data_IF_240582471380
#
_entry.id   IF_240582471380
#
_cell.length_a   1.000
_cell.length_b   1.000
_cell.length_c   1.000
_cell.angle_alpha   90.00
_cell.angle_beta   90.00
_cell.angle_gamma   90.00
#
_symmetry.space_group_name_H-M   'P 1'
#
loop_
_entity.id
_entity.type
_entity.pdbx_description
1 polymer ?
#
# COMPACT_ATOMS: atom_id res chain seq x y z
N UNK A 1 -18.00 -3.81 -4.38
CA UNK A 1 -16.48 -4.09 -4.06
C UNK A 1 -15.60 -3.18 -5.14
N UNK A 2 -16.48 -2.42 -6.01
CA UNK A 2 -15.93 -1.31 -6.89
C UNK A 2 -16.83 -0.19 -6.51
N UNK A 3 -17.44 0.36 -5.67
CA UNK A 3 -18.33 1.19 -5.10
C UNK A 3 -17.20 2.44 -5.15
N UNK A 4 -17.34 3.69 -5.56
CA UNK A 4 -16.75 4.67 -4.77
C UNK A 4 -16.54 4.89 -3.31
N UNK A 5 -15.48 5.21 -2.78
CA UNK A 5 -15.62 5.30 -1.47
C UNK A 5 -16.65 7.21 -0.93
N UNK A 6 -16.57 7.38 -1.88
CA UNK A 6 -17.75 8.63 -1.82
C UNK A 6 -19.03 8.72 -1.80
N UNK A 7 -19.33 6.90 -2.59
CA UNK A 7 -20.90 6.38 -2.05
C UNK A 7 -21.06 5.89 -0.94
N UNK A 8 -19.85 5.02 -0.86
CA UNK A 8 -19.78 3.84 0.22
C UNK A 8 -20.12 4.60 1.90
N UNK A 9 -19.28 5.53 2.02
CA UNK A 9 -18.95 6.35 3.22
C UNK A 9 -19.16 7.96 3.07
N UNK A 10 -20.40 7.82 4.71
CA UNK A 10 -21.65 9.68 4.38
C UNK A 10 -20.64 10.62 4.82
N UNK A 11 -19.11 10.19 5.30
CA UNK A 11 -18.05 11.38 5.69
C UNK A 11 -17.20 11.17 4.87
N UNK A 12 -16.41 13.00 4.45
CA UNK A 12 -15.66 13.17 3.46
C UNK A 12 -14.12 12.22 3.56
N UNK A 13 -13.57 11.91 5.08
CA UNK A 13 -12.77 11.40 5.07
C UNK A 13 -12.66 10.31 6.44
N UNK A 14 -12.02 9.15 6.29
CA UNK A 14 -11.86 8.17 7.34
C UNK A 14 -11.77 8.66 8.32
N UNK A 15 -10.47 9.71 8.30
CA UNK A 15 -9.38 10.37 9.38
C UNK A 15 -10.65 11.10 10.45
N UNK A 16 -12.15 11.39 9.62
CA UNK A 16 -12.20 12.58 10.81
C UNK A 16 -13.46 11.57 11.62
N UNK A 17 -13.14 10.38 11.81
CA UNK A 17 -13.62 9.25 12.89
C UNK A 17 -12.92 9.77 13.91
N UNK A 18 -11.71 9.52 14.10
CA UNK A 18 -10.90 10.12 14.50
C UNK A 18 -11.17 10.59 16.07
N UNK A 19 -11.56 11.65 15.84
CA UNK A 19 -12.64 12.66 16.80
C UNK A 19 -13.93 11.81 17.53
N UNK A 20 -14.23 10.58 17.81
CA UNK A 20 -14.96 9.78 18.07
C UNK A 20 -14.27 9.23 19.33
N UNK A 21 -12.68 8.98 19.34
CA UNK A 21 -12.33 8.36 19.86
C UNK A 21 -10.86 8.90 20.64
N UNK A 22 -11.26 10.82 20.58
CA UNK A 22 -10.59 11.74 21.13
C UNK A 22 -8.94 11.48 21.00
N UNK A 23 -8.83 11.04 19.87
CA UNK A 23 -7.46 10.80 18.82
C UNK A 23 -7.26 12.07 17.96
N UNK A 24 -5.88 12.39 17.42
CA UNK A 24 -6.01 12.83 16.05
C UNK A 24 -6.19 12.18 14.63
N UNK A 25 -6.42 12.86 13.98
CA UNK A 25 -7.06 12.02 12.46
C UNK A 25 -6.18 12.98 11.62
N UNK A 26 -5.32 12.65 10.34
CA UNK A 26 -4.73 12.83 9.87
C UNK A 26 -4.88 12.55 7.94
N UNK A 27 -5.08 13.11 7.29
CA UNK A 27 -5.24 12.85 5.77
C UNK A 27 -3.87 13.31 5.28
N UNK A 28 -3.50 12.49 4.34
CA UNK A 28 -2.10 12.08 3.50
C UNK A 28 -2.73 11.89 2.23
N UNK A 29 -1.69 12.35 1.51
CA UNK A 29 -1.26 12.01 -0.32
C UNK A 29 -0.88 10.36 -0.01
N UNK A 30 -1.40 9.41 0.04
CA UNK A 30 -1.01 8.25 -0.02
C UNK A 30 0.20 7.64 -0.82
N UNK A 31 0.17 8.01 -2.19
CA UNK A 31 0.83 8.38 -3.32
C UNK A 31 2.20 8.98 -3.13
N UNK A 32 2.31 9.44 -1.99
CA UNK A 32 3.60 10.55 -1.54
C UNK A 32 4.29 10.10 -0.69
N UNK A 33 5.59 9.34 -0.76
CA UNK A 33 6.12 8.37 0.41
C UNK A 33 6.65 9.49 1.42
N UNK A 34 7.42 10.71 0.81
CA UNK A 34 8.04 11.60 1.38
C UNK A 34 6.72 12.13 2.66
N UNK A 35 5.75 12.47 1.93
CA UNK A 35 4.68 12.90 2.92
C UNK A 35 4.14 12.25 3.68
N UNK A 36 3.69 10.60 3.41
CA UNK A 36 3.72 9.67 4.27
C UNK A 36 4.78 9.00 5.60
N UNK A 37 5.75 9.11 5.37
CA UNK A 37 6.89 9.21 6.40
C UNK A 37 6.43 10.26 7.48
N UNK A 38 6.88 11.98 6.98
CA UNK A 38 6.60 12.79 7.63
C UNK A 38 5.50 12.45 8.92
N UNK A 39 4.38 12.21 8.10
CA UNK A 39 3.08 11.97 9.29
C UNK A 39 3.05 10.86 10.19
N UNK A 40 3.57 9.74 9.15
CA UNK A 40 3.99 8.89 10.20
C UNK A 40 4.94 8.50 11.82
N UNK A 41 6.27 9.79 11.25
CA UNK A 41 7.15 9.79 12.14
C UNK A 41 6.66 11.10 13.14
N UNK A 42 5.50 11.57 13.10
CA UNK A 42 5.36 12.35 14.20
C UNK A 42 4.34 11.65 14.83
N UNK A 43 3.62 10.76 14.01
CA UNK A 43 2.53 9.83 14.81
C UNK A 43 3.37 8.72 15.81
N UNK A 44 4.23 8.25 15.29
CA UNK A 44 5.64 7.52 16.19
C UNK A 44 5.92 8.44 17.43
N UNK A 45 6.54 9.48 17.02
CA UNK A 45 7.05 10.58 17.97
C UNK A 45 5.96 10.61 19.83
N UNK A 46 4.85 10.98 18.98
CA UNK A 46 3.78 11.23 20.00
C UNK A 46 3.06 9.94 20.42
N UNK A 47 3.07 9.07 20.25
CA UNK A 47 2.85 7.44 20.69
C UNK A 47 3.68 7.24 21.51
N UNK A 48 5.61 7.51 21.16
CA UNK A 48 6.55 6.77 22.29
C UNK A 48 6.53 7.95 23.64
N UNK A 49 5.67 9.20 23.13
CA UNK A 49 5.25 10.02 24.19
C UNK A 49 4.57 9.68 25.17
N UNK A 50 3.79 8.94 25.36
CA UNK A 50 2.76 7.91 25.87
C UNK A 50 1.59 9.15 25.48
N UNK A 51 1.43 10.06 24.32
CA UNK A 51 0.43 10.93 24.03
C UNK A 51 -1.21 9.90 23.21
N UNK A 52 -0.79 8.80 23.51
CA UNK A 52 -1.58 8.39 22.36
C UNK A 52 -1.87 7.89 20.98
N UNK A 53 -2.77 7.08 20.39
CA UNK A 53 -2.13 6.91 18.81
C UNK A 53 -2.79 8.17 18.07
N UNK A 54 -2.39 7.70 16.56
CA UNK A 54 -3.16 8.99 15.77
C UNK A 54 -3.58 7.52 14.54
N UNK A 55 -4.65 8.32 14.05
CA UNK A 55 -5.62 7.47 13.06
C UNK A 55 -4.98 8.55 11.35
N UNK A 56 -4.09 7.56 10.72
CA UNK A 56 -3.53 8.36 9.43
C UNK A 56 -4.54 7.72 8.40
N UNK A 57 -4.95 8.39 7.36
CA UNK A 57 -5.72 8.31 6.35
C UNK A 57 -4.52 8.15 5.00
N UNK A 58 -4.12 7.25 4.93
CA UNK A 58 -3.45 7.12 2.90
C UNK A 58 -4.65 7.22 2.00
N UNK A 59 -4.31 8.35 1.47
CA UNK A 59 -5.69 8.25 0.13
C UNK A 59 -4.48 7.76 -0.95
N UNK A 60 -5.31 6.89 -1.55
CA UNK A 60 -4.73 5.65 -2.22
C UNK A 60 -5.46 5.42 -3.36
N UNK A 61 -4.95 4.81 -4.26
CA UNK A 61 -6.24 4.34 -5.60
C UNK A 61 -5.59 2.78 -5.98
N UNK A 62 -6.56 2.07 -5.99
CA UNK A 62 -6.22 0.38 -6.69
C UNK A 62 -6.53 0.78 -8.29
N UNK A 63 -5.37 0.49 -9.14
CA UNK A 63 -5.32 0.38 -10.60
C UNK A 63 -5.98 -0.56 -11.21
N UNK A 64 -5.88 -1.89 -10.47
CA UNK A 64 -6.58 -2.80 -10.99
C UNK A 64 -7.32 -3.52 -10.11
N UNK A 65 -8.34 -4.51 -11.11
CA UNK A 65 -9.97 -4.43 -10.32
C UNK A 65 -9.54 -5.06 -9.66
N UNK A 66 -10.73 -5.61 -8.67
CA UNK A 66 -10.71 -6.35 -7.65
C UNK A 66 -10.88 -7.86 -7.98
N UNK A 67 -11.07 -7.86 -9.11
CA UNK A 67 -10.86 -9.78 -9.73
C UNK A 67 -10.38 -9.61 -11.13
N UNK A 68 -9.37 -10.01 -11.50
CA UNK A 68 -8.75 -10.51 -12.39
C UNK A 68 -8.97 -11.61 -12.88
N UNK A 69 -10.54 -12.37 -13.06
CA UNK A 69 -11.38 -13.22 -13.66
C UNK A 69 -11.49 -12.51 -15.21
N UNK A 70 -11.37 -13.36 -15.72
CA UNK A 70 -11.37 -13.32 -17.30
C UNK A 70 -13.13 -13.15 -17.81
N UNK A 71 -13.33 -11.75 -18.08
CA UNK A 71 -15.07 -11.15 -18.39
C UNK A 71 -15.64 -11.11 -17.15
N UNK A 72 -15.06 -10.59 -16.03
CA UNK A 72 -15.62 -9.37 -15.04
C UNK A 72 -15.33 -8.14 -15.31
N UNK A 73 -16.05 -7.10 -15.74
CA UNK A 73 -16.00 -5.68 -16.20
C UNK A 73 -15.36 -5.47 -15.28
N UNK A 74 -14.83 -3.97 -15.55
CA UNK A 74 -14.47 -3.29 -14.63
C UNK A 74 -15.20 -2.07 -14.82
N UNK A 75 -16.21 -0.96 -14.01
CA UNK A 75 -16.70 -0.46 -14.06
C UNK A 75 -16.58 0.90 -13.67
N UNK A 76 -15.28 0.77 -13.27
CA UNK A 76 -14.60 2.24 -13.10
C UNK A 76 -14.34 3.44 -14.57
N UNK A 77 -14.29 4.20 -14.15
CA UNK A 77 -14.23 5.05 -15.32
C UNK A 77 -12.27 4.93 -16.02
N UNK A 78 -13.02 4.71 -17.20
CA UNK A 78 -10.88 4.55 -17.46
C UNK A 78 -10.06 5.71 -17.35
N UNK A 79 -10.78 6.90 -17.57
CA UNK A 79 -10.14 8.16 -17.15
C UNK A 79 -9.76 8.38 -15.78
N UNK A 80 -10.15 8.13 -14.66
CA UNK A 80 -10.52 7.86 -13.80
C UNK A 80 -8.65 6.97 -13.15
N UNK A 81 -8.76 6.19 -13.32
CA UNK A 81 -7.57 5.29 -13.51
C UNK A 81 -6.49 5.39 -14.16
N UNK A 82 -6.92 5.47 -15.11
CA UNK A 82 -5.20 6.66 -15.68
C UNK A 82 -5.08 8.11 -15.03
N UNK A 83 -5.23 8.97 -14.75
CA UNK A 83 -5.19 10.06 -13.52
C UNK A 83 -4.36 9.40 -12.59
N UNK A 84 -5.19 8.17 -11.83
CA UNK A 84 -4.17 7.51 -10.40
C UNK A 84 -2.93 7.39 -11.33
N UNK A 85 -2.80 6.43 -11.94
CA UNK A 85 -1.41 5.91 -12.85
C UNK A 85 -0.37 6.66 -12.92
N UNK A 86 -0.78 8.12 -13.35
CA UNK A 86 -0.21 8.99 -13.47
C UNK A 86 1.03 10.03 -11.85
N UNK A 87 0.05 9.23 -10.67
CA UNK A 87 0.47 9.68 -9.55
C UNK A 87 0.99 8.26 -8.75
N UNK A 88 1.75 7.18 -9.80
CA UNK A 88 2.75 6.44 -9.07
C UNK A 88 3.61 6.70 -8.15
N UNK A 89 3.67 6.07 -7.02
CA UNK A 89 4.40 6.71 -6.18
C UNK A 89 5.83 5.94 -6.01
N UNK A 90 6.01 5.12 -7.33
CA UNK A 90 7.41 4.19 -7.30
C UNK A 90 8.03 5.32 -8.69
N UNK A 91 7.40 5.69 -9.29
CA UNK A 91 7.99 6.46 -10.67
C UNK A 91 8.14 7.65 -9.86
N UNK A 92 7.00 8.19 -9.30
CA UNK A 92 7.23 9.54 -8.94
C UNK A 92 8.80 9.84 -7.49
N UNK A 93 8.76 9.13 -6.52
CA UNK A 93 10.02 9.03 -5.96
C UNK A 93 11.47 8.53 -6.94
N UNK A 94 11.35 7.74 -7.99
CA UNK A 94 12.53 7.59 -8.43
C UNK A 94 13.08 8.81 -9.35
N UNK A 95 12.25 9.69 -9.68
CA UNK A 95 12.51 10.55 -10.58
C UNK A 95 12.81 11.52 -9.63
N UNK A 96 12.23 12.05 -8.18
CA UNK A 96 12.31 12.84 -7.51
C UNK A 96 14.32 12.65 -7.25
N UNK A 97 14.33 11.02 -6.66
CA UNK A 97 15.97 10.67 -6.18
C UNK A 97 17.13 10.81 -7.49
N UNK A 98 16.28 10.46 -8.64
CA UNK A 98 17.13 11.02 -9.78
C UNK A 98 17.37 12.48 -10.21
N UNK A 99 16.72 13.28 -9.95
CA UNK A 99 16.30 14.97 -10.14
C UNK A 99 17.98 15.44 -9.01
N UNK A 100 17.64 14.54 -7.78
CA UNK A 100 18.48 15.39 -6.29
C UNK A 100 19.96 14.66 -6.46
N UNK A 101 20.28 13.26 -7.66
CA UNK A 101 21.48 12.83 -7.62
C UNK A 101 21.53 11.45 -6.85
N UNK A 102 20.46 11.22 -6.27
CA UNK A 102 20.91 10.53 -5.13
C UNK A 102 19.96 8.74 -5.44
N UNK A 103 20.21 9.08 -6.99
CA UNK A 103 19.64 7.84 -7.95
C UNK A 103 20.14 7.86 -9.48
N UNK A 104 20.82 6.87 -9.33
CA UNK A 104 21.77 6.54 -11.20
C UNK A 104 20.44 5.75 -11.75
N UNK A 105 20.03 6.01 -12.77
CA UNK A 105 19.82 4.93 -14.08
C UNK A 105 19.91 3.36 -13.78
N UNK A 106 21.60 3.40 -13.89
CA UNK A 106 22.11 1.92 -14.13
C UNK A 106 21.78 1.12 -12.21
N UNK A 107 21.89 2.20 -11.43
CA UNK A 107 21.28 1.81 -9.76
C UNK A 107 20.07 0.97 -10.15
N UNK A 108 18.93 1.80 -10.75
CA UNK A 108 17.20 1.99 -11.24
C UNK A 108 17.37 0.71 -11.51
N UNK A 109 17.58 0.33 -12.87
CA UNK A 109 17.52 -0.72 -13.48
C UNK A 109 18.49 -1.81 -12.71
N UNK A 110 19.36 -1.34 -12.18
CA UNK A 110 20.01 -3.26 -11.16
C UNK A 110 18.73 -3.37 -10.06
N UNK A 111 18.07 -2.73 -9.47
CA UNK A 111 17.34 -2.98 -8.43
C UNK A 111 16.01 -3.38 -8.74
N UNK A 112 15.81 -3.21 -10.33
CA UNK A 112 14.57 -3.84 -10.89
C UNK A 112 14.68 -5.11 -11.43
N UNK A 113 16.03 -5.84 -11.56
CA UNK A 113 16.69 -6.50 -12.36
C UNK A 113 16.31 -7.33 -10.85
N UNK A 114 16.90 -7.03 -10.29
CA UNK A 114 17.33 -7.86 -8.42
C UNK A 114 15.81 -8.80 -8.06
N UNK A 115 14.70 -7.49 -7.71
CA UNK A 115 13.00 -7.75 -7.90
C UNK A 115 12.80 -8.44 -8.58
N UNK A 116 13.00 -8.65 -9.41
CA UNK A 116 12.57 -9.21 -10.88
C UNK A 116 13.18 -11.24 -10.88
N UNK A 117 14.80 -10.60 -10.41
CA UNK A 117 14.99 -12.36 -9.90
C UNK A 117 14.22 -12.87 -8.55
N UNK A 118 14.13 -11.97 -7.52
CA UNK A 118 13.77 -12.45 -6.12
C UNK A 118 12.64 -13.10 -6.55
N UNK A 119 11.76 -12.48 -7.26
CA UNK A 119 9.94 -12.87 -6.89
C UNK A 119 10.39 -13.99 -8.48
N UNK A 120 10.64 -14.33 -9.21
CA UNK A 120 11.39 -15.61 -9.56
C UNK A 120 11.46 -17.29 -8.69
N UNK A 121 12.63 -16.74 -8.02
CA UNK A 121 13.12 -17.41 -7.08
C UNK A 121 12.02 -17.66 -6.48
N UNK A 122 11.21 -16.55 -6.00
CA UNK A 122 10.15 -17.11 -4.52
C UNK A 122 8.87 -18.35 -5.47
N UNK A 123 8.90 -17.73 -7.00
CA UNK A 123 7.85 -18.61 -7.72
C UNK A 123 8.30 -20.03 -7.69
N UNK A 124 9.44 -20.02 -7.82
CA UNK A 124 10.42 -21.22 -7.90
C UNK A 124 10.07 -22.05 -6.37
N UNK A 125 10.77 -21.33 -5.19
CA UNK A 125 10.37 -22.23 -4.20
C UNK A 125 9.42 -22.62 -3.73
N UNK A 126 7.98 -21.43 -4.13
CA UNK A 126 6.99 -22.32 -3.70
C UNK A 126 6.23 -23.59 -4.71
N UNK A 127 7.00 -23.53 -5.80
CA UNK A 127 6.61 -24.59 -7.05
C UNK A 127 6.78 -25.95 -6.63
N UNK A 128 8.60 -25.70 -5.66
CA UNK A 128 9.23 -26.51 -5.67
C UNK A 128 8.86 -27.30 -3.68
N UNK A 129 8.18 -26.41 -2.88
CA UNK A 129 8.34 -26.53 -1.88
C UNK A 129 7.03 -28.17 -1.64
N UNK A 130 7.28 -28.89 -0.85
CA UNK A 130 6.31 -30.06 -0.21
C UNK A 130 5.32 -29.22 -0.12
N UNK A 131 4.30 -30.29 0.03
CA UNK A 131 2.77 -30.00 0.30
C UNK A 131 2.63 -30.18 1.44
N UNK A 132 2.42 -29.74 2.64
CA UNK A 132 2.03 -29.42 4.06
C UNK A 132 1.32 -30.79 4.31
N UNK A 133 1.70 -31.63 5.29
CA UNK A 133 1.29 -33.29 5.49
C UNK A 133 -0.41 -32.88 6.14
N UNK A 134 -0.96 -34.22 6.40
CA UNK A 134 -2.30 -34.22 7.03
C UNK A 134 -2.42 -33.86 8.63
N UNK A 135 -0.78 -34.12 9.40
CA UNK A 135 -0.97 -34.29 10.24
C UNK A 135 -0.52 -32.61 11.09
N UNK A 136 0.20 -31.93 9.83
CA UNK A 136 0.08 -30.63 10.06
C UNK A 136 -1.07 -29.49 10.11
N UNK A 137 -2.30 -30.38 9.83
CA UNK A 137 -3.95 -29.83 10.15
C UNK A 137 -4.74 -28.86 11.36
N UNK A 138 -3.72 -29.01 12.07
CA UNK A 138 -4.57 -29.31 13.66
C UNK A 138 -3.39 -28.13 14.48
N UNK A 139 -2.22 -28.21 13.87
CA UNK A 139 -0.91 -27.09 14.24
C UNK A 139 -1.46 -25.89 14.00
N UNK A 140 -1.03 -24.80 15.33
CA UNK A 140 -1.00 -23.67 15.08
C UNK A 140 -2.73 -23.11 15.30
N UNK A 141 -3.55 -23.40 15.09
CA UNK A 141 -5.19 -23.41 15.55
C UNK A 141 -5.68 -22.62 16.91
N UNK A 142 -4.83 -22.90 17.64
CA UNK A 142 -5.14 -22.14 19.14
C UNK A 142 -3.28 -21.88 19.53
N UNK A 143 -3.59 -21.00 20.43
CA UNK A 143 -2.53 -20.49 21.55
C UNK A 143 -2.41 -21.50 22.80
N UNK A 144 -1.08 -22.06 22.33
CA UNK A 144 -0.66 -22.95 24.13
C UNK A 144 -0.54 -22.00 25.75
#
# INVERSE_FOLDING_TARGET
>A
MNTPATEAVAIANVADRAAAYDIPGVVVDGNDVLAVYEVAEAAVKRARAGQGPTLIECKTYRWRAHTEIKGTPDRRPAEEVEEWKQKDPIARLAASLKEQGHLTEAAWQKMDEEILQAIADAVTFAKESPLPGLDTALEDVFAD
#
